data_IF_066757859894
#
_entry.id   IF_066757859894
#
_cell.length_a   1.000
_cell.length_b   1.000
_cell.length_c   1.000
_cell.angle_alpha   90.00
_cell.angle_beta   90.00
_cell.angle_gamma   90.00
#
_symmetry.space_group_name_H-M   'P 1'
#
loop_
_entity.id
_entity.type
_entity.pdbx_description
1 polymer ?
#
# COMPACT_ATOMS: atom_id res chain seq x y z
N UNK A 1 -10.65 33.94 7.30
CA UNK A 1 -11.64 33.72 5.36
C UNK A 1 -11.24 32.09 5.28
N UNK A 2 -11.84 30.96 5.14
CA UNK A 2 -11.49 29.96 4.45
C UNK A 2 -10.82 30.24 3.11
N UNK A 3 -10.50 29.47 2.78
CA UNK A 3 -10.13 29.77 1.18
C UNK A 3 -11.47 28.07 0.90
N UNK A 4 -12.09 28.71 0.08
CA UNK A 4 -12.96 27.60 -0.44
C UNK A 4 -12.28 26.24 -1.42
N UNK A 5 -11.55 25.31 -0.92
CA UNK A 5 -11.37 24.55 -1.33
C UNK A 5 -12.45 23.60 -2.38
N UNK A 6 -11.82 23.94 -3.41
CA UNK A 6 -12.84 23.25 -4.73
C UNK A 6 -13.47 21.62 -4.31
N UNK A 7 -14.48 22.19 -3.59
CA UNK A 7 -14.92 20.17 -4.07
C UNK A 7 -14.96 19.82 -4.79
N UNK A 8 -14.39 18.13 -4.65
CA UNK A 8 -13.91 17.44 -6.02
C UNK A 8 -14.45 16.66 -5.97
N UNK A 9 -14.93 15.99 -7.28
CA UNK A 9 -15.61 14.27 -7.70
C UNK A 9 -14.66 13.30 -7.57
N UNK A 10 -14.80 12.46 -6.33
CA UNK A 10 -13.77 11.64 -6.73
C UNK A 10 -14.19 10.35 -7.08
N UNK A 11 -13.98 9.13 -7.17
CA UNK A 11 -13.87 7.58 -7.19
C UNK A 11 -13.22 7.33 -6.25
N UNK A 12 -13.29 6.22 -5.46
CA UNK A 12 -12.30 5.24 -4.85
C UNK A 12 -12.40 4.04 -5.53
N UNK A 13 -11.62 3.20 -5.67
CA UNK A 13 -11.57 1.66 -5.88
C UNK A 13 -10.47 0.88 -5.21
N UNK A 14 -11.29 -0.16 -4.49
CA UNK A 14 -10.97 -0.85 -3.70
C UNK A 14 -10.64 -0.69 -2.29
N UNK A 15 -11.67 -1.71 -1.61
CA UNK A 15 -12.08 -1.30 -0.41
C UNK A 15 -11.68 -2.16 0.60
N UNK A 16 -10.52 -2.62 0.44
CA UNK A 16 -9.60 -3.41 1.58
C UNK A 16 -9.50 -2.48 2.69
N UNK A 17 -8.26 -3.45 3.49
CA UNK A 17 -7.91 -2.57 5.13
C UNK A 17 -7.23 -1.32 4.43
N UNK A 18 -6.62 -0.68 3.61
CA UNK A 18 -6.17 0.63 3.60
C UNK A 18 -7.19 1.71 2.81
N UNK A 19 -7.46 0.59 1.83
CA UNK A 19 -8.40 2.19 0.83
C UNK A 19 -9.76 2.18 1.69
N UNK A 20 -10.44 1.66 2.33
CA UNK A 20 -11.21 1.49 3.64
C UNK A 20 -11.36 3.29 4.11
N UNK A 21 -10.36 3.29 5.08
CA UNK A 21 -10.26 4.42 5.98
C UNK A 21 -9.83 5.44 5.24
N UNK A 22 -9.23 5.41 3.95
CA UNK A 22 -8.49 6.46 2.88
C UNK A 22 -10.10 7.23 2.35
N UNK A 23 -10.75 6.44 1.67
CA UNK A 23 -11.92 6.84 0.98
C UNK A 23 -12.78 7.58 2.14
N UNK A 24 -12.85 7.09 3.18
CA UNK A 24 -13.50 7.50 4.35
C UNK A 24 -13.09 9.38 4.44
N UNK A 25 -11.57 9.66 4.82
CA UNK A 25 -10.69 10.51 4.47
C UNK A 25 -11.34 11.54 3.68
N UNK A 26 -11.72 11.05 2.20
CA UNK A 26 -12.50 11.86 1.37
C UNK A 26 -13.78 12.47 1.23
N UNK A 27 -14.52 11.48 1.98
CA UNK A 27 -15.73 11.51 2.25
C UNK A 27 -15.98 12.74 3.32
N UNK A 28 -15.13 12.29 4.77
CA UNK A 28 -15.21 13.46 5.60
C UNK A 28 -14.50 14.57 5.39
N UNK A 29 -14.14 15.03 4.05
CA UNK A 29 -13.74 16.51 3.42
C UNK A 29 -14.41 17.17 2.55
N UNK A 30 -15.77 16.29 2.57
CA UNK A 30 -17.08 17.26 2.38
C UNK A 30 -17.02 17.02 0.69
N UNK A 31 -16.06 15.93 -0.14
CA UNK A 31 -15.63 15.56 -1.35
C UNK A 31 -17.19 14.96 -1.66
N UNK A 32 -17.79 15.19 -3.05
CA UNK A 32 -18.36 13.88 -3.47
C UNK A 32 -17.68 12.41 -3.47
N UNK A 33 -18.08 11.38 -3.22
CA UNK A 33 -17.59 10.30 -2.87
C UNK A 33 -18.53 9.13 -3.50
N UNK A 34 -17.72 8.74 -4.85
CA UNK A 34 -18.03 7.39 -5.40
C UNK A 34 -17.21 6.14 -4.85
N UNK A 35 -17.61 5.26 -4.55
CA UNK A 35 -16.61 4.00 -3.86
C UNK A 35 -17.26 2.65 -5.11
N UNK A 36 -16.71 1.86 -5.33
CA UNK A 36 -16.27 0.50 -6.24
C UNK A 36 -15.45 -0.57 -5.38
N UNK A 37 -15.91 -1.65 -4.89
CA UNK A 37 -15.27 -2.72 -4.81
C UNK A 37 -15.76 -4.14 -5.24
N UNK A 38 -14.73 -4.65 -5.92
CA UNK A 38 -15.24 -6.22 -6.35
C UNK A 38 -16.09 -7.39 -5.58
N UNK A 39 -15.60 -6.97 -4.18
CA UNK A 39 -16.75 -7.39 -3.23
C UNK A 39 -18.12 -6.41 -2.93
N UNK A 40 -18.54 -6.34 -2.95
CA UNK A 40 -20.12 -5.31 -3.26
C UNK A 40 -20.15 -5.02 -1.61
N UNK A 41 -20.39 -5.81 -0.83
CA UNK A 41 -20.85 -5.63 0.19
C UNK A 41 -19.61 -4.43 1.57
N UNK A 42 -18.31 -4.84 0.81
CA UNK A 42 -17.44 -3.85 1.37
C UNK A 42 -17.32 -2.19 1.07
N UNK A 43 -18.52 -1.97 0.06
CA UNK A 43 -18.68 -0.72 0.51
C UNK A 43 -20.09 0.07 1.20
N UNK A 44 -20.33 -0.92 2.04
CA UNK A 44 -21.84 -0.93 3.04
C UNK A 44 -21.95 0.08 3.97
N UNK A 45 -20.54 -0.21 4.40
CA UNK A 45 -20.11 1.26 6.08
C UNK A 45 -19.81 2.61 5.10
N UNK A 46 -19.14 2.79 3.97
CA UNK A 46 -18.91 4.09 3.10
C UNK A 46 -20.40 5.09 2.80
N UNK A 47 -21.44 3.08 2.05
CA UNK A 47 -22.59 3.95 1.78
C UNK A 47 -23.73 4.65 3.02
N UNK A 48 -23.61 3.93 3.89
CA UNK A 48 -24.17 4.52 5.15
C UNK A 48 -23.90 5.45 5.80
N UNK A 49 -22.33 6.16 5.08
CA UNK A 49 -21.80 7.41 5.58
C UNK A 49 -22.18 8.31 4.70
N UNK A 50 -22.48 7.76 3.36
CA UNK A 50 -23.55 9.09 2.60
C UNK A 50 -22.42 9.16 0.87
N UNK A 51 -21.31 8.04 0.94
CA UNK A 51 -20.79 7.68 -0.65
C UNK A 51 -21.68 6.83 -1.21
N UNK A 52 -21.70 7.18 -2.75
CA UNK A 52 -22.28 7.04 -3.53
C UNK A 52 -21.54 5.23 -3.86
N UNK A 53 -22.37 4.59 -3.99
CA UNK A 53 -21.57 2.88 -4.50
C UNK A 53 -21.93 2.91 -6.47
N UNK A 54 -20.64 2.13 -6.93
CA UNK A 54 -20.82 1.90 -8.25
C UNK A 54 -20.69 0.71 -8.71
N UNK A 55 -21.53 -0.32 -9.52
CA UNK A 55 -21.66 -1.52 -9.89
C UNK A 55 -20.15 -1.44 -10.75
N UNK A 56 -19.83 -1.24 -11.05
CA UNK A 56 -18.65 -1.08 -11.81
C UNK A 56 -17.26 -0.06 -12.22
N UNK A 57 -16.37 -0.21 -12.08
CA UNK A 57 -15.40 0.84 -12.50
C UNK A 57 -15.14 1.49 -13.33
N UNK A 58 -15.79 1.01 -14.73
CA UNK A 58 -16.34 2.35 -15.60
C UNK A 58 -17.42 3.57 -15.13
N UNK A 59 -18.57 2.52 -14.27
CA UNK A 59 -19.67 3.83 -13.53
C UNK A 59 -19.22 4.14 -12.27
N UNK A 60 -18.45 3.77 -11.67
CA UNK A 60 -17.36 4.82 -11.04
C UNK A 60 -16.38 5.86 -11.39
N UNK A 61 -15.98 6.03 -12.60
CA UNK A 61 -14.97 6.82 -13.05
C UNK A 61 -16.10 7.68 -13.76
N UNK A 62 -17.34 7.37 -13.83
CA UNK A 62 -17.85 8.28 -14.94
C UNK A 62 -18.67 9.98 -14.05
N UNK A 63 -17.83 11.08 -15.08
CA UNK A 63 -18.05 12.63 -14.03
C UNK A 63 -17.32 12.73 -12.85
N UNK A 64 -15.91 12.38 -12.90
CA UNK A 64 -14.92 12.52 -11.73
C UNK A 64 -13.71 13.38 -12.30
N UNK A 65 -13.46 14.03 -10.94
CA UNK A 65 -12.22 14.42 -11.18
C UNK A 65 -10.89 14.11 -11.07
N UNK A 66 -11.30 12.84 -10.41
CA UNK A 66 -10.40 12.06 -9.87
C UNK A 66 -10.82 10.90 -9.59
N UNK A 67 -9.66 9.87 -9.57
CA UNK A 67 -10.23 8.38 -9.58
C UNK A 67 -8.78 7.65 -8.80
N UNK A 68 -9.43 7.35 -8.08
CA UNK A 68 -8.13 6.82 -6.61
C UNK A 68 -8.27 4.91 -6.85
N UNK A 69 -7.01 4.35 -7.08
CA UNK A 69 -6.90 2.98 -6.75
C UNK A 69 -6.07 2.32 -5.81
N UNK A 70 -6.53 1.86 -4.76
CA UNK A 70 -5.90 0.97 -3.70
C UNK A 70 -5.98 -0.55 -3.52
N UNK A 71 -5.97 -1.10 -4.63
CA UNK A 71 -5.93 -2.81 -5.20
C UNK A 71 -4.26 -3.52 -5.13
N UNK A 72 -4.53 -4.58 -4.70
CA UNK A 72 -3.50 -5.47 -4.15
C UNK A 72 -2.59 -5.68 -4.98
N UNK A 73 -2.44 -6.04 -6.26
CA UNK A 73 -1.45 -6.37 -7.12
C UNK A 73 -1.90 -5.54 -8.19
N UNK A 74 -0.47 -5.95 -9.59
CA UNK A 74 -0.71 -5.27 -11.15
C UNK A 74 -1.95 -5.89 -12.13
N UNK A 75 -1.95 -7.19 -11.41
CA UNK A 75 -3.08 -8.01 -12.47
C UNK A 75 -4.54 -7.32 -12.59
N UNK A 76 -4.99 -6.56 -10.70
CA UNK A 76 -6.13 -6.08 -10.57
C UNK A 76 -6.27 -4.32 -10.75
N UNK A 77 -5.28 -3.91 -10.63
CA UNK A 77 -4.92 -2.51 -11.53
C UNK A 77 -5.33 -2.81 -13.19
N UNK A 78 -4.67 -3.45 -13.58
CA UNK A 78 -4.79 -3.60 -14.97
C UNK A 78 -6.11 -3.91 -15.32
N UNK A 79 -6.85 -4.99 -14.64
CA UNK A 79 -8.66 -5.28 -14.86
C UNK A 79 -8.76 -4.40 -14.97
N UNK A 80 -9.31 -3.43 -13.62
CA UNK A 80 -9.65 -2.57 -12.93
C UNK A 80 -9.86 -1.05 -13.82
N UNK A 81 -8.66 -0.90 -14.37
CA UNK A 81 -8.14 0.34 -15.28
C UNK A 81 -8.62 -0.21 -16.95
N UNK A 82 -8.70 -1.45 -17.55
CA UNK A 82 -8.24 -1.59 -18.40
C UNK A 82 -9.26 -2.24 -19.36
N UNK A 83 -9.98 -3.24 -18.28
CA UNK A 83 -10.68 -4.20 -18.66
C UNK A 83 -12.25 -3.58 -19.18
N UNK A 84 -12.99 -4.89 -19.61
CA UNK A 84 -13.89 -4.50 -20.68
C UNK A 84 -14.83 -3.32 -19.79
N UNK A 85 -15.22 -3.22 -18.36
CA UNK A 85 -16.04 -1.90 -17.96
C UNK A 85 -14.77 -1.51 -16.79
N UNK A 86 -13.68 -1.32 -17.40
CA UNK A 86 -12.82 -0.49 -16.73
C UNK A 86 -12.99 1.34 -16.43
N UNK A 87 -12.01 1.41 -16.10
CA UNK A 87 -11.82 2.97 -15.97
C UNK A 87 -11.91 3.60 -17.07
N UNK A 88 -10.94 3.26 -17.93
CA UNK A 88 -10.66 3.85 -18.76
C UNK A 88 -11.84 4.25 -20.15
N UNK A 89 -13.03 2.88 -19.91
CA UNK A 89 -14.61 3.13 -20.57
C UNK A 89 -15.36 4.01 -20.14
N UNK A 90 -15.08 4.14 -19.26
CA UNK A 90 -16.33 5.36 -18.33
C UNK A 90 -15.69 6.74 -17.72
N UNK A 91 -14.18 6.46 -17.67
CA UNK A 91 -14.17 8.28 -17.49
C UNK A 91 -14.11 9.10 -18.52
N UNK A 92 -14.36 10.45 -18.06
CA UNK A 92 -13.94 11.56 -19.08
C UNK A 92 -12.64 12.00 -19.50
N UNK A 93 -12.00 12.45 -20.62
CA UNK A 93 -10.93 13.03 -20.90
C UNK A 93 -10.31 14.20 -19.91
N UNK A 94 -9.15 14.15 -19.41
CA UNK A 94 -8.31 14.77 -18.10
C UNK A 94 -8.64 14.14 -17.11
N UNK A 95 -9.65 12.95 -16.72
CA UNK A 95 -9.45 12.54 -15.69
C UNK A 95 -8.36 11.92 -15.10
N UNK A 96 -7.95 12.79 -13.63
CA UNK A 96 -7.06 12.58 -13.11
C UNK A 96 -6.56 10.75 -12.65
N UNK A 97 -6.02 9.70 -12.54
CA UNK A 97 -5.97 8.35 -11.95
C UNK A 97 -4.75 8.64 -11.16
N UNK A 98 -5.60 8.55 -9.59
CA UNK A 98 -4.22 8.29 -8.46
C UNK A 98 -3.72 6.70 -8.07
N UNK A 99 -3.12 6.29 -8.28
CA UNK A 99 -2.84 4.53 -8.34
C UNK A 99 -1.51 4.46 -6.82
N UNK A 100 -2.50 4.03 -5.96
CA UNK A 100 -1.94 4.08 -4.41
C UNK A 100 -1.44 2.86 -4.04
N UNK A 101 -1.58 1.82 -5.03
CA UNK A 101 -1.36 0.19 -4.86
C UNK A 101 0.28 0.18 -5.06
N UNK A 102 0.74 -0.98 -5.03
CA UNK A 102 1.92 -1.07 -5.08
C UNK A 102 2.47 -2.86 -6.05
N UNK A 103 2.61 -2.21 -7.35
CA UNK A 103 2.44 -2.81 -9.19
C UNK A 103 3.99 -2.85 -9.49
N UNK A 104 5.06 -2.02 -8.73
CA UNK A 104 6.71 -1.99 -9.49
C UNK A 104 6.66 -0.66 -10.58
N UNK A 105 7.39 0.00 -10.55
CA UNK A 105 7.50 0.90 -11.69
C UNK A 105 7.12 0.53 -13.15
N UNK A 106 7.77 -0.60 -13.60
CA UNK A 106 7.14 -1.53 -15.04
C UNK A 106 5.55 -1.17 -15.46
N UNK A 107 4.66 -1.96 -13.84
CA UNK A 107 3.81 -1.66 -14.42
C UNK A 107 3.03 -0.24 -14.33
N UNK A 108 3.24 0.80 -13.85
CA UNK A 108 3.12 1.97 -13.48
C UNK A 108 3.38 2.72 -14.73
N UNK A 109 4.34 2.83 -15.35
CA UNK A 109 4.20 3.19 -16.78
C UNK A 109 3.58 2.87 -17.55
N UNK A 110 3.71 1.14 -17.47
CA UNK A 110 2.40 0.64 -18.59
C UNK A 110 1.38 1.52 -18.39
N UNK A 111 0.73 1.31 -17.40
CA UNK A 111 -0.58 1.78 -17.03
C UNK A 111 -0.89 3.40 -17.84
N UNK A 112 0.22 4.14 -16.96
CA UNK A 112 0.00 5.17 -18.17
C UNK A 112 -0.16 5.78 -19.21
N UNK A 113 0.86 5.28 -19.71
CA UNK A 113 0.94 5.10 -21.36
C UNK A 113 -0.53 4.62 -22.00
N UNK A 114 -0.84 3.59 -21.25
CA UNK A 114 -2.40 2.84 -21.84
C UNK A 114 -3.37 3.82 -21.34
N UNK A 115 -3.63 4.84 -20.59
CA UNK A 115 -4.42 5.57 -20.24
C UNK A 115 -4.49 6.58 -20.42
N UNK A 116 -2.96 6.96 -21.14
CA UNK A 116 -2.94 8.27 -22.24
C UNK A 116 -3.50 8.00 -23.88
N UNK A 117 -3.64 7.04 -24.04
CA UNK A 117 -4.52 6.47 -25.87
C UNK A 117 -5.73 6.63 -25.09
N UNK A 118 -6.68 6.88 -23.73
CA UNK A 118 -7.98 7.70 -23.52
C UNK A 118 -7.77 8.84 -23.03
N UNK A 119 -6.70 9.39 -22.92
CA UNK A 119 -6.32 11.14 -22.52
C UNK A 119 -6.87 11.13 -21.20
N UNK A 120 -6.59 10.22 -20.49
CA UNK A 120 -6.47 10.42 -19.02
C UNK A 120 -4.84 10.63 -18.42
N UNK A 121 -4.68 11.60 -17.24
CA UNK A 121 -3.39 11.39 -16.43
C UNK A 121 -2.99 10.93 -15.52
N UNK A 122 -2.02 10.47 -15.14
CA UNK A 122 -1.99 9.33 -14.44
C UNK A 122 -0.79 9.25 -13.13
N UNK A 123 -0.71 9.11 -11.66
CA UNK A 123 0.14 9.33 -11.04
C UNK A 123 0.24 7.92 -10.07
N UNK A 124 1.28 7.60 -10.18
CA UNK A 124 1.49 6.05 -8.94
C UNK A 124 2.02 6.90 -7.67
N UNK A 125 1.27 6.67 -6.69
CA UNK A 125 1.18 7.04 -4.99
C UNK A 125 1.28 6.20 -4.17
N UNK A 126 2.18 5.13 -4.60
CA UNK A 126 1.56 4.19 -3.35
C UNK A 126 2.59 4.75 -1.54
N UNK A 127 1.60 4.42 -1.09
CA UNK A 127 1.65 4.54 0.36
C UNK A 127 2.29 3.86 1.48
N UNK A 128 3.07 4.07 2.25
CA UNK A 128 3.82 3.83 3.29
C UNK A 128 3.18 4.09 5.04
N UNK A 129 3.21 2.98 5.81
CA UNK A 129 2.58 3.10 7.20
C UNK A 129 1.63 1.95 6.98
N UNK A 130 0.59 1.83 7.91
CA UNK A 130 -0.28 0.81 8.15
C UNK A 130 -1.70 1.40 8.34
N UNK A 131 -2.96 0.42 8.51
CA UNK A 131 -4.30 0.76 9.29
C UNK A 131 -4.00 1.83 9.79
N UNK A 132 -3.39 1.51 11.12
CA UNK A 132 -3.27 2.72 11.80
C UNK A 132 -3.10 3.95 11.35
N UNK A 133 -2.27 4.40 10.76
CA UNK A 133 -1.98 5.79 9.87
C UNK A 133 -2.81 5.92 8.72
N UNK A 134 -3.37 5.34 8.49
CA UNK A 134 -4.53 5.04 7.40
C UNK A 134 -5.75 5.82 7.96
N UNK A 135 -6.08 5.50 8.60
CA UNK A 135 -7.23 5.67 9.79
C UNK A 135 -7.18 7.09 10.40
N UNK A 136 -5.83 7.67 10.58
CA UNK A 136 -5.77 8.77 11.17
C UNK A 136 -5.23 10.06 10.43
N UNK A 137 -5.09 9.57 8.81
CA UNK A 137 -4.39 10.34 7.81
C UNK A 137 -3.08 10.89 8.31
N UNK A 138 -2.10 10.28 8.50
CA UNK A 138 -1.22 10.40 8.79
C UNK A 138 0.36 9.60 8.03
N UNK A 139 -0.10 8.59 6.40
CA UNK A 139 0.37 8.17 5.96
C UNK A 139 1.53 8.70 5.27
N UNK A 140 2.71 8.34 5.18
CA UNK A 140 3.04 8.88 3.80
C UNK A 140 3.02 8.31 2.62
N UNK A 141 2.84 9.55 1.82
CA UNK A 141 3.16 9.00 0.07
C UNK A 141 4.49 9.24 -0.86
N UNK A 142 4.42 8.18 -1.60
CA UNK A 142 5.32 8.94 -2.93
C UNK A 142 4.88 8.87 -4.10
N UNK A 143 4.77 9.71 -4.16
CA UNK A 143 4.14 10.20 -5.95
C UNK A 143 4.65 10.57 -7.06
N UNK A 144 4.56 9.76 -7.99
CA UNK A 144 5.61 9.50 -9.39
C UNK A 144 4.65 10.24 -10.67
N UNK A 145 5.17 11.06 -11.29
CA UNK A 145 4.21 11.62 -12.28
C UNK A 145 4.76 12.98 -12.45
N UNK A 146 4.19 13.34 -13.93
CA UNK A 146 4.36 14.92 -14.04
C UNK A 146 4.37 15.97 -12.92
N UNK A 147 5.00 16.80 -12.94
CA UNK A 147 4.80 17.80 -11.74
C UNK A 147 3.23 18.44 -11.75
N UNK A 148 2.54 18.61 -13.03
CA UNK A 148 1.03 19.32 -13.09
C UNK A 148 0.02 18.30 -12.30
N UNK A 149 0.43 17.00 -12.86
CA UNK A 149 -0.45 16.04 -12.41
C UNK A 149 -0.17 15.80 -11.14
N UNK A 150 0.82 15.71 -10.27
CA UNK A 150 1.00 15.56 -8.92
C UNK A 150 0.74 16.67 -7.86
N UNK A 151 0.57 17.85 -8.52
CA UNK A 151 -0.01 18.66 -8.15
C UNK A 151 -1.34 18.81 -8.01
N UNK A 152 -1.64 18.32 -9.10
CA UNK A 152 -3.52 18.21 -9.07
C UNK A 152 -4.03 16.92 -8.47
N UNK A 153 -3.30 15.90 -8.18
CA UNK A 153 -3.42 14.77 -7.13
C UNK A 153 -3.63 15.47 -5.33
N UNK A 154 -2.51 16.26 -4.97
CA UNK A 154 -1.90 16.98 -3.92
C UNK A 154 -3.24 17.06 -3.22
N UNK A 155 -4.11 17.79 -3.58
CA UNK A 155 -5.48 17.98 -2.07
C UNK A 155 -6.03 16.57 -2.16
N UNK A 156 -5.95 15.56 -2.92
CA UNK A 156 -6.40 14.46 -2.38
C UNK A 156 -5.64 13.35 -1.65
N UNK A 157 -4.68 13.63 -1.68
CA UNK A 157 -2.97 12.42 -1.51
C UNK A 157 -3.01 13.19 0.36
N UNK A 158 -3.04 14.78 0.62
CA UNK A 158 -3.07 15.34 1.81
C UNK A 158 -4.35 14.65 2.53
N UNK A 159 -5.28 14.53 2.30
CA UNK A 159 -6.56 13.87 3.23
C UNK A 159 -5.91 12.36 3.83
N UNK A 160 -5.20 11.66 3.45
CA UNK A 160 -5.14 10.48 4.30
C UNK A 160 -3.54 10.65 4.21
N UNK A 161 -2.58 11.44 3.79
CA UNK A 161 -1.45 12.10 4.00
C UNK A 161 -0.71 12.80 5.47
N UNK A 162 -0.10 12.64 5.69
CA UNK A 162 1.05 14.24 6.99
C UNK A 162 1.86 14.48 5.36
N UNK A 163 0.92 15.76 5.09
CA UNK A 163 1.52 16.85 4.19
C UNK A 163 2.97 16.76 4.05
N UNK A 164 3.57 16.93 5.63
CA UNK A 164 5.12 16.77 5.07
C UNK A 164 5.83 15.16 4.77
N UNK A 165 4.83 14.31 4.23
CA UNK A 165 5.25 13.11 4.25
C UNK A 165 5.02 12.96 2.50
N UNK A 166 3.93 13.66 1.89
CA UNK A 166 3.37 13.54 0.71
C UNK A 166 4.71 14.04 0.02
N UNK A 167 5.17 13.12 -0.82
CA UNK A 167 6.59 13.72 -1.75
C UNK A 167 6.40 13.52 -3.38
N UNK A 168 6.82 14.61 -4.07
CA UNK A 168 7.00 13.54 -5.38
C UNK A 168 8.67 13.48 -5.59
N UNK A 169 8.82 12.08 -5.96
CA UNK A 169 9.90 11.58 -5.65
C UNK A 169 10.44 11.56 -7.65
N UNK A 170 9.86 11.98 -8.23
CA UNK A 170 10.34 11.72 -10.21
C UNK A 170 9.04 11.76 -10.92
N UNK A 171 9.27 11.76 -12.05
CA UNK A 171 8.45 11.09 -13.39
C UNK A 171 7.55 9.95 -12.90
N UNK A 172 6.55 9.04 -13.88
CA UNK A 172 6.08 8.28 -13.56
C UNK A 172 6.75 6.64 -13.50
N UNK A 173 6.30 6.13 -12.14
CA UNK A 173 7.17 4.56 -12.01
C UNK A 173 7.70 5.27 -10.57
N UNK A 174 8.13 6.56 -10.59
CA UNK A 174 9.11 6.74 -9.50
C UNK A 174 8.92 6.25 -8.03
N UNK A 175 7.06 6.92 -7.64
CA UNK A 175 6.47 6.56 -6.43
C UNK A 175 6.73 5.00 -6.09
N UNK A 176 6.48 4.01 -7.53
CA UNK A 176 6.20 3.16 -7.34
C UNK A 176 7.70 2.15 -6.98
N UNK A 177 8.84 2.63 -7.56
CA UNK A 177 10.50 2.22 -7.71
C UNK A 177 10.36 2.59 -5.95
N UNK A 178 10.64 4.39 -5.77
CA UNK A 178 10.68 4.44 -4.23
C UNK A 178 9.99 3.65 -3.17
N UNK A 179 8.84 3.18 -3.18
CA UNK A 179 7.82 1.83 -2.86
C UNK A 179 8.64 0.62 -2.61
N UNK A 180 9.17 0.07 -3.34
CA UNK A 180 9.62 -1.16 -3.63
C UNK A 180 11.21 -1.00 -2.95
N UNK A 181 12.07 0.17 -2.75
CA UNK A 181 13.35 -0.13 -1.95
C UNK A 181 12.93 0.16 -0.90
N UNK A 182 11.05 0.85 -0.25
CA UNK A 182 11.33 1.03 1.54
C UNK A 182 10.52 -0.41 1.23
N UNK A 183 10.18 -1.23 0.79
CA UNK A 183 9.26 -2.45 1.56
C UNK A 183 10.42 -3.53 0.97
N UNK A 184 11.61 -3.48 0.09
CA UNK A 184 12.97 -4.28 0.33
C UNK A 184 13.36 -4.14 1.40
N UNK A 185 13.92 -2.52 1.92
CA UNK A 185 14.54 -2.06 3.39
C UNK A 185 13.35 -3.46 5.02
N UNK A 186 12.30 -3.11 4.73
CA UNK A 186 11.65 -3.83 5.36
C UNK A 186 11.69 -5.31 5.86
N UNK A 187 11.67 -5.87 4.48
CA UNK A 187 11.61 -7.57 4.12
C UNK A 187 13.13 -8.09 4.99
N UNK A 188 13.75 -7.15 4.73
CA UNK A 188 15.39 -7.49 4.93
C UNK A 188 15.46 -7.75 6.36
N UNK A 189 15.21 -6.31 7.06
CA UNK A 189 15.57 -5.79 8.44
C UNK A 189 14.16 -7.11 9.15
N UNK A 190 13.40 -7.56 8.77
CA UNK A 190 12.18 -8.06 9.55
C UNK A 190 12.95 -9.96 9.66
N UNK A 191 13.50 -10.04 8.35
CA UNK A 191 14.15 -11.50 8.25
C UNK A 191 15.31 -11.84 8.94
N UNK A 192 16.18 -10.70 9.06
CA UNK A 192 17.47 -10.35 9.57
C UNK A 192 17.00 -10.12 11.65
N UNK A 193 15.94 -9.43 11.69
CA UNK A 193 15.31 -10.08 13.10
C UNK A 193 15.25 -11.49 13.52
N UNK A 194 14.63 -12.31 12.79
CA UNK A 194 14.12 -13.59 12.73
C UNK A 194 15.72 -14.27 12.59
N UNK A 195 16.31 -14.31 11.98
CA UNK A 195 17.46 -15.15 12.04
C UNK A 195 18.17 -14.59 13.72
N UNK A 196 18.33 -13.11 14.02
CA UNK A 196 19.36 -12.93 15.44
C UNK A 196 18.03 -13.54 16.37
N UNK A 197 17.25 -13.81 16.54
CA UNK A 197 16.51 -14.15 17.15
C UNK A 197 16.36 -15.56 17.45
N UNK A 198 16.37 -16.40 16.62
CA UNK A 198 16.61 -17.93 16.19
C UNK A 198 17.90 -18.35 16.47
N UNK A 199 18.87 -17.66 16.66
CA UNK A 199 20.20 -17.67 17.04
C UNK A 199 20.15 -17.41 18.55
N UNK A 200 19.73 -16.73 19.02
CA UNK A 200 19.88 -16.36 20.54
C UNK A 200 18.94 -17.40 21.26
N UNK A 201 18.20 -17.66 20.65
CA UNK A 201 17.69 -18.82 21.25
C UNK A 201 18.40 -20.29 21.12
N UNK A 202 18.64 -20.64 20.20
CA UNK A 202 20.07 -21.61 20.00
C UNK A 202 21.10 -21.43 20.92
N UNK A 203 21.26 -19.84 21.47
CA UNK A 203 22.45 -19.74 22.28
C UNK A 203 22.33 -19.89 23.66
N UNK A 204 20.66 -20.23 24.10
CA UNK A 204 20.08 -20.09 25.34
C UNK A 204 20.42 -18.23 26.06
N UNK A 205 20.32 -17.00 25.01
CA UNK A 205 20.36 -15.77 25.47
C UNK A 205 19.01 -15.72 26.52
N UNK A 206 19.52 -14.86 27.67
CA UNK A 206 18.21 -14.28 28.24
C UNK A 206 17.04 -13.70 27.60
N UNK A 207 16.17 -13.66 27.64
CA UNK A 207 15.12 -12.86 26.91
C UNK A 207 15.39 -10.95 26.79
N UNK A 208 15.57 -10.61 27.94
CA UNK A 208 15.62 -8.91 28.35
C UNK A 208 16.99 -9.18 27.89
N UNK A 209 18.26 -9.59 27.99
CA UNK A 209 19.06 -9.33 27.07
C UNK A 209 19.04 -8.88 25.30
N UNK A 210 18.63 -9.94 25.13
CA UNK A 210 18.32 -9.99 23.55
C UNK A 210 17.25 -8.99 23.20
N UNK A 211 16.48 -8.29 23.68
CA UNK A 211 15.50 -7.50 23.83
C UNK A 211 16.49 -6.05 24.05
N UNK A 212 17.12 -6.08 24.93
CA UNK A 212 18.05 -5.02 24.86
C UNK A 212 18.78 -4.41 23.75
N UNK A 213 19.46 -5.75 23.08
CA UNK A 213 20.31 -5.99 22.08
C UNK A 213 19.93 -5.59 20.78
N UNK A 214 18.79 -6.03 20.62
CA UNK A 214 18.21 -5.71 19.33
C UNK A 214 17.03 -4.42 19.23
N UNK A 215 16.93 -3.50 20.06
CA UNK A 215 16.66 -2.27 20.41
C UNK A 215 17.50 -1.18 20.17
N UNK A 216 18.53 -1.95 20.59
CA UNK A 216 20.03 -0.65 20.74
C UNK A 216 20.67 -0.89 19.24
N UNK A 217 20.64 -2.20 18.37
CA UNK A 217 21.26 -2.62 17.62
C UNK A 217 20.59 -1.83 15.97
N UNK A 218 21.64 -2.39 14.78
CA UNK A 218 21.47 -1.88 13.85
C UNK A 218 19.63 -1.98 13.11
N UNK A 219 19.40 -3.42 13.38
CA UNK A 219 17.95 -3.55 13.01
C UNK A 219 16.54 -2.69 13.86
N UNK A 220 16.93 -1.98 14.99
CA UNK A 220 16.24 -1.19 16.69
C UNK A 220 14.99 -0.64 15.32
N UNK A 221 15.22 -0.01 14.37
CA UNK A 221 14.14 0.87 14.08
C UNK A 221 12.81 0.14 13.42
N UNK A 222 12.81 -1.19 13.22
CA UNK A 222 12.20 -2.22 12.85
C UNK A 222 11.61 -3.03 14.06
N UNK A 223 12.17 -3.14 15.31
CA UNK A 223 12.23 -4.25 16.71
C UNK A 223 11.08 -3.59 16.90
N UNK A 224 10.66 -2.41 17.13
CA UNK A 224 9.87 -2.13 18.35
C UNK A 224 8.33 -3.06 17.97
N UNK A 225 7.67 -3.19 16.66
CA UNK A 225 7.20 -3.47 16.20
C UNK A 225 6.91 -5.04 16.36
N UNK A 226 8.00 -5.42 16.15
CA UNK A 226 8.07 -7.12 16.44
C UNK A 226 8.26 -7.63 18.06
N UNK A 227 8.74 -6.40 18.87
CA UNK A 227 9.15 -6.88 20.52
C UNK A 227 7.46 -6.75 20.76
N UNK A 228 6.42 -5.90 20.49
CA UNK A 228 5.16 -5.52 20.60
C UNK A 228 4.53 -7.58 20.31
N UNK A 229 4.83 -7.95 19.31
CA UNK A 229 4.29 -9.38 18.84
C UNK A 229 5.20 -10.02 19.99
N UNK A 230 6.25 -9.86 20.07
CA UNK A 230 6.80 -11.23 20.75
C UNK A 230 6.36 -11.27 21.92
N UNK A 231 6.03 -10.30 22.80
CA UNK A 231 5.25 -10.06 24.50
C UNK A 231 3.47 -10.32 24.08
N UNK A 232 3.07 -9.71 23.24
CA UNK A 232 1.61 -10.20 22.80
C UNK A 232 0.86 -10.77 21.97
N UNK A 233 1.24 -11.55 21.30
CA UNK A 233 1.03 -12.31 19.93
C UNK A 233 0.97 -11.34 18.94
N UNK A 234 0.64 -12.38 17.56
CA UNK A 234 0.50 -11.63 16.22
C UNK A 234 -0.85 -10.83 16.56
N UNK A 235 -0.85 -9.92 16.30
CA UNK A 235 -2.59 -9.05 16.29
C UNK A 235 -3.32 -10.06 15.17
N UNK A 236 -4.53 -9.83 16.01
CA UNK A 236 -6.10 -11.04 14.97
C UNK A 236 -6.26 -10.09 13.71
N UNK A 237 -5.79 -8.83 13.55
CA UNK A 237 -5.52 -8.30 12.02
C UNK A 237 -4.63 -7.67 11.50
N UNK A 238 -3.73 -8.34 10.64
CA UNK A 238 -2.77 -7.91 10.20
C UNK A 238 -2.91 -5.96 9.26
N UNK A 239 -2.63 -5.20 10.15
CA UNK A 239 -2.19 -3.77 9.12
C UNK A 239 -1.20 -3.59 7.98
N UNK A 240 -0.09 -5.11 7.72
CA UNK A 240 0.06 -5.27 6.43
C UNK A 240 0.56 -6.65 6.90
N UNK A 241 0.16 -7.80 5.70
CA UNK A 241 0.37 -8.83 6.12
C UNK A 241 1.72 -9.12 5.01
N UNK A 242 1.73 -10.84 5.69
CA UNK A 242 3.14 -11.29 4.97
C UNK A 242 2.90 -11.63 3.57
N UNK A 243 2.06 -12.24 3.26
CA UNK A 243 1.83 -12.05 1.22
C UNK A 243 2.01 -10.92 0.60
N UNK A 244 1.44 -9.84 1.48
CA UNK A 244 1.49 -8.37 0.55
C UNK A 244 3.06 -8.45 0.85
N UNK A 245 3.87 -8.16 1.51
CA UNK A 245 5.09 -8.22 1.65
C UNK A 245 6.14 -9.07 0.43
N UNK A 246 5.59 -10.33 0.44
CA UNK A 246 6.26 -11.55 -0.33
C UNK A 246 6.15 -11.08 -1.68
N UNK A 247 4.64 -10.63 -2.19
CA UNK A 247 4.74 -10.08 -3.04
C UNK A 247 5.40 -8.90 -3.47
N UNK A 248 5.78 -7.92 -2.70
CA UNK A 248 6.54 -7.01 -3.13
C UNK A 248 8.22 -6.65 -3.32
N UNK A 249 8.54 -8.34 -2.48
CA UNK A 249 9.97 -8.89 -2.66
C UNK A 249 9.90 -8.95 -4.02
N UNK A 250 9.05 -10.20 -4.80
CA UNK A 250 8.73 -10.92 -5.60
C UNK A 250 8.70 -9.08 -7.07
N UNK A 251 8.28 -8.09 -6.94
CA UNK A 251 8.25 -7.26 -7.33
C UNK A 251 9.77 -6.64 -7.70
N UNK A 252 10.28 -6.64 -6.46
CA UNK A 252 11.46 -6.30 -6.40
C UNK A 252 12.49 -7.09 -7.22
N UNK A 253 12.40 -8.13 -7.27
CA UNK A 253 13.72 -9.02 -7.80
C UNK A 253 13.00 -9.36 -9.41
N UNK A 254 12.05 -8.95 -9.82
CA UNK A 254 11.30 -8.52 -11.22
C UNK A 254 12.02 -7.53 -12.09
N UNK A 255 12.36 -6.50 -11.08
CA UNK A 255 13.25 -5.40 -11.45
C UNK A 255 14.48 -5.67 -11.41
N UNK A 256 15.21 -6.28 -10.65
CA UNK A 256 16.92 -6.71 -10.09
C UNK A 256 16.63 -7.81 -10.02
N UNK A 257 17.27 -9.03 -10.73
CA UNK A 257 16.66 -10.47 -10.06
C UNK A 257 18.82 -10.82 -9.03
N UNK A 258 19.08 -10.09 -9.69
CA UNK A 258 20.57 -9.87 -8.39
C UNK A 258 20.68 -9.41 -7.22
N UNK A 259 19.69 -9.66 -6.70
CA UNK A 259 19.07 -9.31 -5.06
C UNK A 259 18.75 -10.44 -4.03
N UNK A 260 20.63 -11.55 -3.71
CA UNK A 260 20.62 -12.83 -3.47
C UNK A 260 19.98 -12.51 -1.84
N UNK A 261 19.70 -11.46 -0.82
CA UNK A 261 19.45 -11.26 0.37
C UNK A 261 17.55 -11.04 0.17
N UNK A 262 17.57 -10.25 -1.16
CA UNK A 262 15.19 -10.33 -0.97
C UNK A 262 15.29 -11.41 -1.58
N UNK A 263 15.73 -12.51 -1.85
CA UNK A 263 15.40 -13.63 -3.03
C UNK A 263 15.24 -14.74 -1.46
N UNK A 264 16.08 -14.59 -0.19
CA UNK A 264 16.34 -15.49 0.69
C UNK A 264 15.23 -15.05 1.79
N UNK A 265 14.85 -13.80 1.84
CA UNK A 265 13.97 -12.96 2.57
C UNK A 265 12.75 -13.69 1.94
N UNK A 266 12.35 -13.34 0.27
CA UNK A 266 11.24 -13.76 -0.58
C UNK A 266 10.49 -15.37 0.21
N UNK A 267 11.73 -16.12 -0.21
CA UNK A 267 12.09 -17.42 0.17
C UNK A 267 10.62 -17.57 1.98
N UNK A 268 11.79 -17.24 2.45
CA UNK A 268 11.01 -17.14 4.25
C UNK A 268 9.45 -16.96 3.79
N UNK A 269 9.23 -15.59 3.30
CA UNK A 269 7.94 -14.97 3.66
C UNK A 269 6.85 -16.32 2.85
N UNK A 270 7.65 -17.35 1.84
CA UNK A 270 6.56 -18.04 1.23
C UNK A 270 6.38 -19.36 1.97
N UNK A 271 7.26 -19.86 2.93
CA UNK A 271 7.48 -20.61 3.74
C UNK A 271 6.49 -20.13 5.02
N UNK A 272 6.58 -18.89 5.46
CA UNK A 272 5.80 -18.21 6.34
C UNK A 272 4.21 -18.95 5.83
N UNK A 273 3.98 -18.40 4.26
CA UNK A 273 2.87 -18.92 3.58
C UNK A 273 2.15 -20.14 3.71
N UNK A 274 3.21 -21.20 3.66
CA UNK A 274 2.83 -22.55 3.28
C UNK A 274 2.46 -23.16 4.57
N UNK A 275 3.08 -22.51 5.98
CA UNK A 275 2.62 -23.11 7.16
C UNK A 275 1.39 -22.54 8.03
N UNK A 276 0.36 -21.64 6.68
CA UNK A 276 -0.57 -20.82 7.17
C UNK A 276 -0.92 -19.53 7.58
N UNK A 277 0.62 -18.95 7.64
CA UNK A 277 0.59 -17.75 8.30
C UNK A 277 0.96 -16.52 7.48
N UNK A 278 0.55 -16.67 6.04
CA UNK A 278 0.60 -15.87 5.18
C UNK A 278 -0.22 -13.93 5.37
N UNK A 279 -1.52 -14.84 6.39
CA UNK A 279 -2.21 -13.35 6.07
C UNK A 279 -1.90 -12.73 7.73
N UNK A 280 -1.31 -13.20 8.09
CA UNK A 280 -0.39 -12.91 9.29
C UNK A 280 0.28 -10.98 9.46
N UNK A 281 0.17 -10.10 10.26
CA UNK A 281 1.27 -9.06 10.17
C UNK A 281 2.32 -9.88 9.93
N UNK A 282 3.19 -8.78 9.46
CA UNK A 282 4.64 -8.98 9.05
C UNK A 282 5.86 -8.70 10.29
N UNK A 283 5.08 -8.01 11.16
CA UNK A 283 5.66 -7.84 11.93
C UNK A 283 5.68 -9.49 13.00
N UNK A 284 5.46 -10.43 12.91
CA UNK A 284 5.15 -11.46 13.47
C UNK A 284 5.93 -12.74 12.67
N UNK A 285 6.12 -12.00 11.32
CA UNK A 285 7.88 -12.79 10.40
C UNK A 285 8.67 -13.73 11.37
N UNK A 286 8.97 -12.74 12.11
CA UNK A 286 10.40 -13.22 12.48
C UNK A 286 9.87 -14.14 14.00
N UNK A 287 8.64 -14.10 14.20
CA UNK A 287 8.10 -15.16 15.11
C UNK A 287 8.29 -16.29 14.93
N UNK A 288 7.64 -16.07 13.73
CA UNK A 288 7.91 -17.77 13.11
C UNK A 288 8.92 -18.36 12.20
N UNK A 289 9.53 -17.63 12.22
CA UNK A 289 10.98 -17.87 11.92
C UNK A 289 12.07 -18.42 12.70
N UNK A 290 11.80 -17.95 13.80
CA UNK A 290 12.06 -18.46 15.35
C UNK A 290 11.77 -19.59 15.77
N UNK A 291 10.51 -20.28 15.91
CA UNK A 291 9.84 -21.14 16.04
C UNK A 291 9.92 -22.32 14.88
N UNK A 292 9.87 -22.05 13.76
CA UNK A 292 10.08 -22.85 12.71
C UNK A 292 10.92 -23.70 12.88
N UNK A 293 11.11 -25.46 12.89
CA UNK A 293 11.63 -26.37 12.89
C UNK A 293 12.48 -26.79 11.95
#
# INVERSE_FOLDING_TARGET
MGDDARRLRVAFLGLGRMGTPMARHVLRAGHDLTVWNRTRGKADALAAEGAAVADTPAAAAADRDVVVLMLADPEAVEQVLLGPDGVASGADPDTLVVDGSTIGPGASRRMASRLREHRLRYVDAPVYGSVGPATEGTLGVLAGGEEPDVAAARPVLELWGDPRQVRHVGTTGAGSAAKLVRNLSLGLALAGIGDALRLAATLDLPADVVDELMAAGPLGAAYPGVRQVLQAGPPGTAGFAVDMLTKDLRLCLAVEPRLPLVDAARQVGEAVHAAGHGQDDTRALPLWMRDAR
#
